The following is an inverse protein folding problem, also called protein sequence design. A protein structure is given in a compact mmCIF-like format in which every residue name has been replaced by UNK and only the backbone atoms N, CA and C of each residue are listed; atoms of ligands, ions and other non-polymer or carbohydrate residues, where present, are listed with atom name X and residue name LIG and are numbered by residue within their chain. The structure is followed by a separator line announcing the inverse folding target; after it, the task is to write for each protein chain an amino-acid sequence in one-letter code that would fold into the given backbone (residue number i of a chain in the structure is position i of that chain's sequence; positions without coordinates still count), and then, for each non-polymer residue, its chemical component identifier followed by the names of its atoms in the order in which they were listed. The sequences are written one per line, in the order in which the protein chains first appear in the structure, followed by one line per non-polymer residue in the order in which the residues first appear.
data_IF_520424094339
#
_entry.id   IF_520424094339
#
_cell.length_a   1.000
_cell.length_b   1.000
_cell.length_c   1.000
_cell.angle_alpha   90.00
_cell.angle_beta   90.00
_cell.angle_gamma   90.00
#
_symmetry.space_group_name_H-M   'P 1'
#
loop_
_entity.id
_entity.type
_entity.pdbx_description
1 polymer ?
#
# COMPACT_ATOMS: atom_id res chain seq x y z
N UNK A 1 -4.28 -41.27 -7.70
CA UNK A 1 -4.84 -40.36 -6.69
C UNK A 1 -3.67 -39.40 -7.27
N UNK A 2 -3.53 -38.54 -7.73
CA UNK A 2 -1.97 -37.37 -7.92
C UNK A 2 -2.50 -36.57 -6.79
N UNK A 3 -1.45 -36.09 -6.55
CA UNK A 3 -0.94 -35.55 -5.28
C UNK A 3 -0.94 -34.03 -6.24
N UNK A 4 -1.42 -33.26 -6.50
CA UNK A 4 -1.25 -32.21 -7.19
C UNK A 4 -0.45 -30.75 -6.61
N UNK A 5 0.37 -31.31 -6.87
CA UNK A 5 1.60 -30.30 -5.98
C UNK A 5 1.09 -28.54 -5.83
N UNK A 6 0.98 -28.26 -4.80
CA UNK A 6 1.17 -26.74 -4.51
C UNK A 6 2.35 -26.38 -5.15
N UNK A 7 1.83 -25.62 -6.22
CA UNK A 7 2.84 -24.64 -6.78
C UNK A 7 3.32 -23.74 -5.70
N UNK A 8 4.78 -23.71 -6.32
CA UNK A 8 5.63 -22.78 -5.48
C UNK A 8 5.02 -21.60 -5.81
N UNK A 9 4.75 -20.85 -4.86
CA UNK A 9 4.92 -19.43 -4.56
C UNK A 9 6.14 -19.07 -4.42
N UNK A 10 6.41 -18.61 -5.46
CA UNK A 10 8.44 -18.04 -5.89
C UNK A 10 8.98 -16.97 -4.42
N UNK A 11 9.49 -17.35 -3.37
CA UNK A 11 9.76 -16.13 -2.89
C UNK A 11 10.79 -15.49 -3.38
N UNK A 12 10.41 -14.53 -4.68
CA UNK A 12 11.08 -13.02 -4.90
C UNK A 12 10.61 -12.34 -3.75
N UNK A 13 11.59 -11.94 -2.98
CA UNK A 13 11.30 -10.63 -1.81
C UNK A 13 11.08 -9.35 -2.54
N UNK A 14 10.21 -9.50 -3.68
CA UNK A 14 9.81 -7.87 -3.87
C UNK A 14 9.06 -7.26 -2.74
N UNK A 15 9.85 -6.06 -2.31
CA UNK A 15 9.20 -5.39 -1.06
C UNK A 15 7.93 -4.75 -1.96
N UNK A 16 6.74 -5.35 -1.23
CA UNK A 16 5.24 -5.14 -1.46
C UNK A 16 4.61 -4.04 -1.14
N UNK A 17 4.35 -2.88 -0.87
CA UNK A 17 3.81 -1.73 -0.02
C UNK A 17 2.31 -2.21 -0.35
N UNK A 18 1.66 -2.14 0.84
CA UNK A 18 0.23 -1.71 0.86
C UNK A 18 -0.36 -0.25 1.26
N UNK A 19 -1.39 -0.12 0.40
CA UNK A 19 -1.79 1.22 0.30
C UNK A 19 -2.13 2.10 1.43
N UNK A 20 -2.36 1.75 2.49
CA UNK A 20 -2.18 2.29 4.04
C UNK A 20 -0.15 2.62 4.06
N UNK A 21 0.56 2.02 3.04
CA UNK A 21 2.05 2.32 3.86
C UNK A 21 2.50 3.44 2.80
N UNK A 22 1.46 3.57 1.73
CA UNK A 22 2.01 4.27 0.44
C UNK A 22 1.71 6.10 1.00
N UNK A 23 2.89 6.33 1.36
CA UNK A 23 2.37 8.20 1.57
C UNK A 23 2.13 9.18 0.26
N UNK A 24 1.10 9.85 -0.15
CA UNK A 24 1.17 10.49 -1.57
C UNK A 24 0.85 12.01 -1.23
N UNK A 25 1.35 12.33 0.34
CA UNK A 25 0.81 13.99 0.69
C UNK A 25 1.46 14.67 0.00
N UNK A 26 0.84 15.47 -0.68
CA UNK A 26 1.44 17.09 -1.85
C UNK A 26 1.08 18.15 -1.32
N UNK A 27 -0.34 17.97 -1.09
CA UNK A 27 -1.25 19.00 -0.58
C UNK A 27 -0.30 20.36 0.10
N UNK A 28 0.21 20.10 1.48
CA UNK A 28 0.78 21.24 2.22
C UNK A 28 1.73 21.71 1.72
N UNK A 29 2.62 21.32 0.95
CA UNK A 29 3.64 21.51 -0.18
C UNK A 29 3.24 22.44 -1.23
N UNK A 30 2.26 22.34 -2.06
CA UNK A 30 1.77 22.95 -3.70
C UNK A 30 1.00 23.72 -2.22
N UNK A 31 0.12 24.18 -0.99
CA UNK A 31 -0.37 25.35 -0.45
C UNK A 31 0.46 26.00 0.11
N UNK A 32 1.69 25.35 -0.06
CA UNK A 32 2.69 26.75 1.02
C UNK A 32 3.82 27.73 -0.38
N UNK A 33 3.54 26.74 -1.43
CA UNK A 33 4.33 27.42 -2.90
C UNK A 33 3.28 28.13 -2.82
N UNK A 34 2.29 28.12 -3.78
CA UNK A 34 1.25 29.13 -3.61
C UNK A 34 0.57 30.19 -2.36
N UNK A 35 0.90 30.05 -1.51
CA UNK A 35 0.78 31.09 -0.28
C UNK A 35 1.98 31.79 -0.22
N UNK A 36 2.86 31.44 -0.81
CA UNK A 36 4.36 32.54 -0.97
C UNK A 36 4.17 32.68 -2.53
N UNK A 37 3.98 32.44 -3.00
CA UNK A 37 4.15 33.18 -4.55
C UNK A 37 2.97 34.20 -4.55
N UNK A 38 1.78 34.26 -3.88
CA UNK A 38 0.81 35.36 -3.69
C UNK A 38 0.91 36.14 -2.74
N UNK A 39 1.94 36.42 -2.17
CA UNK A 39 2.35 37.52 -1.03
C UNK A 39 2.91 38.27 -1.77
N UNK A 40 2.03 39.01 -1.81
CA UNK A 40 2.92 40.34 -2.39
C UNK A 40 4.42 41.49 -1.26
N UNK A 41 5.11 41.30 -1.88
CA UNK A 41 6.55 41.69 -1.08
C UNK A 41 6.88 43.18 -1.45
N UNK A 42 7.04 44.19 -0.60
CA UNK A 42 7.42 45.42 -0.98
C UNK A 42 8.64 45.58 -1.17
N UNK A 43 9.72 45.18 -0.06
CA UNK A 43 11.27 45.07 -0.05
C UNK A 43 11.41 43.98 -0.79
N UNK A 44 12.48 44.60 -1.96
CA UNK A 44 13.62 43.62 -3.14
C UNK A 44 14.02 42.84 -2.18
N UNK A 45 14.76 43.03 -1.21
CA UNK A 45 15.52 41.86 -0.38
C UNK A 45 14.98 40.90 -0.37
N UNK A 46 13.61 41.04 0.55
CA UNK A 46 12.80 40.16 0.68
C UNK A 46 12.22 39.16 -0.65
N UNK A 47 12.16 39.94 -1.30
CA UNK A 47 11.16 39.18 -2.92
C UNK A 47 12.69 37.99 -2.94
N UNK A 48 13.49 38.61 -3.22
CA UNK A 48 14.94 37.80 -3.99
C UNK A 48 14.85 36.32 -2.83
N UNK A 49 14.61 36.68 -1.30
CA UNK A 49 14.77 35.45 -0.66
C UNK A 49 13.81 34.77 -0.77
N UNK A 50 12.78 35.23 -0.87
CA UNK A 50 11.27 34.33 -0.82
C UNK A 50 11.26 33.49 -2.14
N UNK A 51 11.80 34.06 -3.53
CA UNK A 51 11.90 33.77 -4.57
C UNK A 51 12.90 32.13 -4.46
N UNK A 52 13.85 32.71 -3.80
CA UNK A 52 14.67 31.37 -3.34
C UNK A 52 14.27 30.43 -2.79
N UNK A 53 13.81 30.54 -1.72
CA UNK A 53 12.89 29.62 -0.25
C UNK A 53 11.71 28.61 -1.21
N UNK A 54 10.74 29.60 -2.33
CA UNK A 54 9.83 29.43 -3.04
C UNK A 54 10.58 27.89 -4.35
N UNK A 55 11.75 28.58 -4.44
CA UNK A 55 12.14 27.40 -6.02
C UNK A 55 13.05 26.16 -4.88
N UNK A 56 13.19 26.72 -3.50
CA UNK A 56 13.38 25.32 -3.01
C UNK A 56 12.20 24.29 -2.86
N UNK A 57 11.31 24.77 -2.75
CA UNK A 57 10.28 24.31 -1.89
C UNK A 57 9.64 23.31 -3.51
N UNK A 58 9.72 23.97 -4.72
CA UNK A 58 9.66 23.51 -5.94
C UNK A 58 10.00 21.99 -6.21
N UNK A 59 11.72 22.31 -5.65
CA UNK A 59 12.59 21.24 -5.52
C UNK A 59 12.37 20.03 -4.69
N UNK A 60 11.76 20.60 -3.78
CA UNK A 60 11.11 19.25 -2.56
C UNK A 60 10.02 18.56 -3.23
N UNK A 61 9.29 19.45 -3.59
CA UNK A 61 7.77 18.60 -4.55
C UNK A 61 8.37 17.79 -5.58
N UNK A 62 9.49 18.42 -6.65
CA UNK A 62 9.70 17.23 -7.55
C UNK A 62 9.68 16.08 -7.07
N UNK A 63 10.97 16.00 -5.58
CA UNK A 63 11.86 15.02 -5.07
C UNK A 63 10.70 14.05 -4.57
N UNK A 64 9.56 14.49 -3.95
CA UNK A 64 8.30 13.86 -3.49
C UNK A 64 7.91 12.94 -4.86
N UNK A 65 7.25 13.77 -5.80
CA UNK A 65 7.02 13.30 -6.49
C UNK A 65 7.65 12.15 -7.28
N UNK A 66 8.81 11.93 -7.42
CA UNK A 66 9.80 11.09 -8.20
C UNK A 66 10.05 10.11 -6.85
N UNK A 67 10.53 10.35 -5.60
CA UNK A 67 10.15 9.00 -4.80
C UNK A 67 8.79 8.30 -4.36
N UNK A 68 7.62 8.82 -4.85
CA UNK A 68 6.39 8.35 -4.94
C UNK A 68 5.95 7.37 -5.90
N UNK A 69 6.37 8.01 -7.39
CA UNK A 69 6.24 7.72 -8.62
C UNK A 69 7.39 6.23 -8.44
N UNK A 70 8.77 5.99 -8.03
CA UNK A 70 9.49 5.00 -7.60
C UNK A 70 8.34 3.92 -6.88
N UNK A 71 7.97 4.43 -5.98
CA UNK A 71 7.15 3.01 -5.31
C UNK A 71 5.52 2.89 -5.73
N UNK A 72 5.49 3.33 -6.45
CA UNK A 72 4.11 2.99 -7.21
C UNK A 72 4.37 1.86 -7.60
N UNK A 73 5.12 1.30 -8.26
CA UNK A 73 4.90 -0.35 -8.68
C UNK A 73 5.54 -1.61 -7.95
N UNK A 74 5.41 -0.50 -6.55
CA UNK A 74 5.83 -1.52 -5.33
C UNK A 74 4.41 -1.78 -5.43
N UNK A 75 2.99 -1.26 -5.45
CA UNK A 75 2.02 -1.08 -5.06
C UNK A 75 1.49 -2.57 -4.56
N UNK A 76 0.95 -3.39 -3.65
CA UNK A 76 0.53 -4.61 -4.29
C UNK A 76 -1.11 -5.05 -4.91
N UNK A 77 -0.81 -4.87 -5.84
CA UNK A 77 -2.00 -5.44 -7.18
C UNK A 77 -1.90 -4.60 -7.70
N UNK A 78 -1.08 -3.68 -8.11
CA UNK A 78 -1.06 -2.81 -9.26
C UNK A 78 -1.23 -3.01 -10.86
N UNK A 79 -0.96 -4.55 -10.64
CA UNK A 79 -0.87 -5.14 -11.47
C UNK A 79 -2.01 -6.14 -12.32
N UNK A 80 -2.69 -5.95 -11.43
CA UNK A 80 -4.15 -6.38 -12.01
C UNK A 80 -5.06 -5.37 -12.48
N UNK A 81 -6.31 -5.66 -13.03
CA UNK A 81 -6.91 -4.94 -13.47
C UNK A 81 -8.29 -4.90 -12.52
N UNK A 82 -9.32 -4.29 -12.63
CA UNK A 82 -10.29 -4.09 -11.79
C UNK A 82 -10.96 -5.54 -11.64
N UNK A 83 -11.68 -6.43 -12.69
CA UNK A 83 -12.55 -7.36 -12.44
C UNK A 83 -11.43 -8.68 -11.78
N UNK A 84 -10.06 -8.84 -12.02
CA UNK A 84 -9.42 -9.66 -11.92
C UNK A 84 -8.90 -9.08 -10.55
N UNK A 85 -8.99 -7.78 -9.92
CA UNK A 85 -8.94 -7.49 -8.20
C UNK A 85 -10.33 -8.30 -7.67
N UNK A 86 -10.95 -8.02 -8.17
CA UNK A 86 -12.45 -8.70 -7.39
C UNK A 86 -12.39 -9.78 -7.53
N UNK A 87 -12.01 -10.51 -8.62
CA UNK A 87 -12.25 -12.24 -8.52
C UNK A 87 -11.01 -12.69 -7.72
N UNK A 88 -10.18 -12.06 -7.45
CA UNK A 88 -9.38 -12.61 -6.65
C UNK A 88 -9.66 -12.40 -4.76
N UNK A 89 -10.29 -11.36 -4.77
CA UNK A 89 -10.91 -11.12 -3.52
C UNK A 89 -12.22 -12.22 -3.47
N UNK A 90 -12.91 -12.02 -4.48
CA UNK A 90 -14.26 -13.37 -3.80
C UNK A 90 -13.14 -14.81 -3.85
N UNK A 91 -12.62 -15.08 -4.48
CA UNK A 91 -11.72 -16.57 -4.15
C UNK A 91 -10.99 -16.06 -3.23
N UNK A 92 -10.42 -15.44 -2.20
CA UNK A 92 -9.98 -15.35 -1.01
C UNK A 92 -11.51 -15.37 -0.01
N UNK A 93 -12.13 -14.53 -0.09
CA UNK A 93 -13.20 -15.18 0.52
C UNK A 93 -13.99 -16.31 0.95
N UNK A 94 -14.13 -16.84 -0.45
CA UNK A 94 -14.31 -18.38 -0.61
C UNK A 94 -13.45 -19.30 -0.01
N UNK A 95 -12.00 -18.76 0.10
CA UNK A 95 -10.98 -20.02 0.89
C UNK A 95 -10.96 -19.76 2.62
N UNK A 96 -11.19 -18.59 2.96
CA UNK A 96 -11.58 -18.16 4.08
C UNK A 96 -12.49 -18.70 4.50
N UNK A 97 -13.65 -18.86 4.20
CA UNK A 97 -14.79 -19.51 4.22
C UNK A 97 -14.62 -21.11 4.91
N UNK A 98 -14.07 -21.42 3.40
CA UNK A 98 -13.74 -23.20 3.62
C UNK A 98 -12.65 -23.40 4.53
N UNK A 99 -11.33 -22.60 4.72
CA UNK A 99 -10.88 -22.79 5.82
C UNK A 99 -11.41 -22.60 7.25
N UNK A 100 -12.12 -21.72 7.85
CA UNK A 100 -13.36 -21.66 8.79
C UNK A 100 -14.04 -22.55 8.81
N UNK A 101 -14.55 -23.25 8.12
CA UNK A 101 -15.58 -24.79 8.32
C UNK A 101 -14.86 -25.37 8.08
N UNK A 102 -13.86 -26.02 7.72
CA UNK A 102 -12.52 -26.98 8.05
C UNK A 102 -12.28 -26.85 9.44
N UNK A 103 -11.44 -25.55 10.31
CA UNK A 103 -10.96 -25.41 11.46
C UNK A 103 -12.46 -25.73 12.26
N UNK A 104 -13.37 -25.42 12.10
CA UNK A 104 -14.22 -25.86 12.47
C UNK A 104 -15.00 -27.51 13.15
N UNK A 105 -14.96 -27.97 12.13
CA UNK A 105 -15.29 -29.59 11.90
C UNK A 105 -13.81 -30.15 12.33
N UNK A 106 -12.57 -29.85 12.35
CA UNK A 106 -11.39 -30.84 13.61
C UNK A 106 -11.86 -29.88 14.92
N UNK A 107 -12.54 -28.65 14.98
CA UNK A 107 -12.80 -28.72 16.40
C UNK A 107 -13.79 -29.51 17.06
N UNK A 108 -14.35 -29.84 16.57
CA UNK A 108 -16.08 -30.13 16.83
C UNK A 108 -15.95 -31.92 16.43
N UNK A 109 -15.42 -32.43 15.56
CA UNK A 109 -14.54 -34.03 14.94
C UNK A 109 -13.59 -34.79 16.03
N UNK A 110 -12.77 -33.74 16.61
CA UNK A 110 -11.97 -34.42 17.57
C UNK A 110 -11.75 -33.42 18.76
N UNK A 111 -12.85 -33.40 19.55
CA UNK A 111 -12.90 -33.29 21.16
C UNK A 111 -11.43 -33.92 21.62
N UNK A 112 -11.09 -33.77 22.09
CA UNK A 112 -9.66 -34.15 22.58
C UNK A 112 -10.00 -34.70 23.80
N UNK A 113 -10.87 -35.41 23.92
CA UNK A 113 -11.74 -36.36 25.19
C UNK A 113 -11.32 -37.77 24.95
N UNK A 114 -11.36 -37.60 23.97
CA UNK A 114 -11.63 -39.41 24.11
C UNK A 114 -10.09 -39.89 24.15
N UNK A 115 -8.90 -38.97 25.20
CA UNK A 115 -7.89 -39.71 25.45
C UNK A 115 -7.62 -39.39 27.25
N UNK A 116 -9.02 -39.48 27.90
CA UNK A 116 -8.89 -39.44 29.19
C UNK A 116 -10.23 -40.41 29.62
N UNK A 117 -9.95 -41.78 29.09
CA UNK A 117 -10.51 -43.07 30.05
C UNK A 117 -9.20 -43.99 30.07
N UNK A 118 -8.80 -44.36 31.39
CA UNK A 118 -8.35 -45.41 31.88
C UNK A 118 -7.26 -45.39 31.90
#
# INVERSE_FOLDING_TARGET
MEINEVGQVSQDSNKQIIAEEFNCEFLPIIYEIIRRVEKDHHDTTAKTRESHDCSQKVLDLQKRLDQVRAQIHLLRGIDYNREQQLANLDSLKTQLKLKQELLQKYRYMYPFDSMSQK
#
